data_IF_425120109671
#
_entry.id   IF_425120109671
#
_cell.length_a   1.000
_cell.length_b   1.000
_cell.length_c   1.000
_cell.angle_alpha   90.00
_cell.angle_beta   90.00
_cell.angle_gamma   90.00
#
_symmetry.space_group_name_H-M   'P 1'
#
loop_
_entity.id
_entity.type
_entity.pdbx_description
1 polymer ?
#
# COMPACT_ATOMS: atom_id res chain seq x y z
N UNK A 1 -14.84 19.35 37.30
CA UNK A 1 -15.27 18.90 36.40
C UNK A 1 -13.70 17.33 36.14
N UNK A 2 -13.90 16.24 36.59
CA UNK A 2 -12.95 15.23 36.12
C UNK A 2 -13.23 15.06 34.92
N UNK A 3 -11.90 14.57 34.26
CA UNK A 3 -11.98 14.23 32.88
C UNK A 3 -12.34 12.57 33.04
N UNK A 4 -13.19 12.32 32.36
CA UNK A 4 -13.58 10.67 31.94
C UNK A 4 -12.53 9.84 31.92
N UNK A 5 -11.60 9.19 33.28
CA UNK A 5 -10.38 8.55 33.00
C UNK A 5 -10.30 7.17 32.40
N UNK A 6 -11.59 6.84 31.72
CA UNK A 6 -12.07 5.54 30.98
C UNK A 6 -12.57 5.91 29.90
N UNK A 7 -11.72 5.83 28.80
CA UNK A 7 -12.25 5.67 27.68
C UNK A 7 -13.09 5.13 27.38
N UNK A 8 -14.00 4.91 25.82
CA UNK A 8 -14.86 4.27 25.95
C UNK A 8 -14.47 2.69 26.28
N UNK A 9 -15.59 1.71 26.66
CA UNK A 9 -15.77 0.54 27.18
C UNK A 9 -14.96 -0.14 25.98
N UNK A 10 -14.47 -1.21 26.29
CA UNK A 10 -13.54 -1.89 25.12
C UNK A 10 -14.83 -2.84 24.50
N UNK A 11 -14.61 -3.08 23.16
CA UNK A 11 -15.72 -3.12 22.42
C UNK A 11 -15.95 -4.88 22.97
N UNK A 12 -14.81 -5.59 23.22
CA UNK A 12 -14.76 -7.06 23.21
C UNK A 12 -14.84 -6.90 24.85
N UNK A 13 -15.15 -7.72 25.75
CA UNK A 13 -14.87 -8.22 26.89
C UNK A 13 -14.03 -9.99 27.26
N UNK A 14 -13.56 -10.40 25.79
CA UNK A 14 -12.72 -11.44 25.94
C UNK A 14 -11.95 -11.58 24.64
N UNK A 15 -10.63 -12.44 24.83
CA UNK A 15 -9.82 -12.49 23.83
C UNK A 15 -10.12 -13.56 22.98
N UNK A 16 -10.56 -14.87 23.14
CA UNK A 16 -11.34 -15.74 22.80
C UNK A 16 -12.93 -15.45 21.70
N UNK A 17 -13.48 -14.27 22.15
CA UNK A 17 -14.67 -13.96 21.00
C UNK A 17 -13.36 -12.86 19.62
N UNK A 18 -12.74 -12.47 19.87
CA UNK A 18 -11.93 -12.34 18.86
C UNK A 18 -11.20 -12.98 18.19
N UNK A 19 -10.52 -14.04 18.39
CA UNK A 19 -9.73 -15.07 18.31
C UNK A 19 -11.02 -15.84 17.22
N UNK A 20 -12.25 -15.78 17.54
CA UNK A 20 -13.06 -16.57 17.11
C UNK A 20 -13.62 -15.90 15.69
N UNK A 21 -13.73 -14.73 15.61
CA UNK A 21 -14.55 -13.76 14.72
C UNK A 21 -13.21 -13.70 13.62
N UNK A 22 -11.92 -13.64 14.46
CA UNK A 22 -10.55 -13.96 12.88
C UNK A 22 -10.72 -15.16 12.62
N UNK A 23 -10.70 -16.09 12.78
CA UNK A 23 -10.88 -17.04 12.77
C UNK A 23 -12.04 -17.48 11.02
N UNK A 24 -12.75 -17.14 11.76
CA UNK A 24 -14.43 -17.26 11.27
C UNK A 24 -14.27 -16.44 9.83
N UNK A 25 -13.47 -14.59 10.10
CA UNK A 25 -13.23 -14.19 8.77
C UNK A 25 -12.18 -14.84 7.74
N UNK A 26 -11.05 -15.57 8.35
CA UNK A 26 -10.06 -16.18 7.30
C UNK A 26 -10.86 -17.65 6.77
N UNK A 27 -11.38 -18.14 7.57
CA UNK A 27 -12.79 -19.43 6.78
C UNK A 27 -14.04 -18.95 5.63
N UNK A 28 -14.19 -17.87 5.77
CA UNK A 28 -14.82 -17.02 5.15
C UNK A 28 -14.13 -16.40 3.70
N UNK A 29 -12.63 -16.29 4.00
CA UNK A 29 -12.28 -15.71 2.62
C UNK A 29 -11.71 -16.89 1.78
N UNK A 30 -11.70 -18.20 1.82
CA UNK A 30 -11.56 -19.31 1.52
C UNK A 30 -12.35 -20.23 0.40
N UNK A 31 -13.81 -19.32 0.79
CA UNK A 31 -15.12 -19.09 -0.32
C UNK A 31 -15.80 -20.65 0.74
N UNK A 32 -16.91 -20.99 -0.69
CA UNK A 32 -17.84 -22.00 -0.27
C UNK A 32 -17.36 -23.31 -1.24
N UNK A 33 -17.75 -24.65 -0.78
CA UNK A 33 -17.70 -25.17 -1.53
C UNK A 33 -18.85 -25.37 -2.92
N UNK A 34 -18.10 -25.65 -4.03
CA UNK A 34 -19.36 -25.62 -5.17
C UNK A 34 -19.84 -27.17 -5.07
N UNK A 35 -20.61 -27.12 -4.89
CA UNK A 35 -21.75 -28.15 -4.33
C UNK A 35 -22.67 -28.12 -5.85
N UNK A 36 -22.78 -29.89 -6.17
CA UNK A 36 -23.43 -30.59 -7.38
C UNK A 36 -25.57 -30.18 -7.06
N UNK A 37 -25.92 -29.28 -7.79
CA UNK A 37 -27.77 -28.87 -6.74
C UNK A 37 -28.59 -30.39 -6.96
N UNK A 38 -27.81 -31.78 -7.19
CA UNK A 38 -28.80 -32.62 -7.90
C UNK A 38 -28.34 -33.57 -6.83
N UNK A 39 -27.04 -33.89 -6.15
CA UNK A 39 -26.58 -34.74 -5.76
C UNK A 39 -25.58 -33.91 -4.30
N UNK A 40 -26.03 -32.80 -4.30
CA UNK A 40 -25.15 -32.53 -2.85
C UNK A 40 -24.05 -32.66 -2.81
N UNK A 41 -23.08 -33.07 -3.69
CA UNK A 41 -21.56 -33.57 -3.79
C UNK A 41 -20.75 -32.39 -3.83
N UNK A 42 -19.59 -31.89 -3.36
CA UNK A 42 -18.81 -31.50 -3.64
C UNK A 42 -18.15 -31.32 -4.93
N UNK A 43 -18.34 -30.52 -6.51
CA UNK A 43 -17.75 -30.56 -7.50
C UNK A 43 -16.07 -30.21 -7.63
N UNK A 44 -15.60 -31.20 -8.67
CA UNK A 44 -14.18 -31.01 -8.51
C UNK A 44 -13.82 -30.91 -9.88
N UNK A 45 -12.75 -29.95 -9.95
CA UNK A 45 -12.12 -29.77 -11.54
C UNK A 45 -11.44 -30.72 -12.19
N UNK A 46 -11.23 -30.88 -13.35
CA UNK A 46 -10.67 -31.96 -14.35
C UNK A 46 -9.37 -32.73 -13.83
N UNK A 47 -9.21 -31.90 -12.72
CA UNK A 47 -7.96 -32.51 -11.96
C UNK A 47 -8.04 -33.65 -10.69
N UNK A 48 -9.36 -33.64 -10.18
CA UNK A 48 -9.83 -33.79 -9.28
C UNK A 48 -9.92 -32.81 -7.84
N UNK A 49 -9.65 -31.44 -8.04
CA UNK A 49 -9.10 -30.62 -7.04
C UNK A 49 -10.59 -29.95 -6.50
N UNK A 50 -11.17 -30.20 -5.46
CA UNK A 50 -12.43 -29.26 -4.96
C UNK A 50 -12.24 -27.58 -5.46
N UNK A 51 -13.80 -27.43 -6.16
CA UNK A 51 -13.98 -25.74 -6.58
C UNK A 51 -14.81 -25.71 -5.44
N UNK A 52 -14.17 -24.56 -5.10
CA UNK A 52 -14.91 -23.26 -4.35
C UNK A 52 -15.44 -21.74 -4.98
N UNK A 53 -16.45 -21.34 -4.55
CA UNK A 53 -16.88 -19.94 -5.04
C UNK A 53 -16.87 -19.15 -3.78
N UNK A 54 -16.87 -18.20 -4.44
CA UNK A 54 -16.93 -16.95 -3.59
C UNK A 54 -15.50 -16.68 -2.79
N UNK A 55 -14.42 -16.67 -3.17
CA UNK A 55 -13.00 -16.89 -2.93
C UNK A 55 -12.94 -15.33 -2.81
N UNK A 56 -11.87 -14.85 -1.78
CA UNK A 56 -11.63 -13.32 -2.06
C UNK A 56 -10.03 -13.26 -1.17
N UNK A 57 -9.53 -12.58 -1.64
CA UNK A 57 -8.23 -12.32 -0.81
C UNK A 57 -8.36 -11.46 0.25
N UNK A 58 -7.99 -12.22 1.86
CA UNK A 58 -7.87 -11.53 2.72
C UNK A 58 -7.45 -10.12 2.93
N UNK A 59 -7.96 -9.35 3.63
CA UNK A 59 -7.61 -7.99 3.47
C UNK A 59 -7.33 -7.18 5.09
N UNK A 60 -6.29 -6.11 5.48
CA UNK A 60 -6.73 -5.77 6.79
C UNK A 60 -7.85 -4.64 6.83
N UNK A 61 -8.60 -4.36 5.84
CA UNK A 61 -9.95 -3.48 5.77
C UNK A 61 -10.90 -4.38 6.26
N UNK A 62 -10.83 -5.65 5.12
CA UNK A 62 -11.88 -6.72 5.45
C UNK A 62 -12.09 -7.14 6.86
N UNK A 63 -10.72 -7.29 7.31
CA UNK A 63 -10.13 -7.99 9.38
C UNK A 63 -11.26 -7.24 9.71
N UNK A 64 -10.75 -5.81 9.91
CA UNK A 64 -11.61 -4.45 10.24
C UNK A 64 -12.99 -4.64 10.72
N UNK A 65 -13.73 -5.01 8.99
CA UNK A 65 -14.70 -5.20 9.13
C UNK A 65 -15.68 -6.27 9.33
N UNK A 66 -15.20 -7.46 9.16
CA UNK A 66 -15.21 -8.62 9.83
C UNK A 66 -15.79 -8.16 11.50
N UNK A 67 -14.32 -7.55 12.06
CA UNK A 67 -14.34 -7.34 13.60
C UNK A 67 -15.57 -6.38 14.21
N UNK A 68 -16.55 -5.73 13.23
CA UNK A 68 -17.03 -4.87 13.06
C UNK A 68 -16.90 -3.34 13.47
N UNK A 69 -15.36 -3.24 12.94
CA UNK A 69 -14.98 -2.02 13.21
C UNK A 69 -15.10 -0.94 11.81
N UNK A 70 -15.16 0.49 12.22
CA UNK A 70 -15.73 1.30 11.09
C UNK A 70 -14.81 1.37 10.00
N UNK A 71 -13.19 1.09 10.24
CA UNK A 71 -12.36 1.59 9.84
C UNK A 71 -11.11 0.43 9.46
N UNK A 72 -10.26 0.52 8.89
CA UNK A 72 -8.85 0.08 9.40
C UNK A 72 -8.01 0.41 10.31
N UNK A 73 -7.83 1.66 10.91
CA UNK A 73 -7.54 2.79 11.58
C UNK A 73 -8.05 2.60 13.27
N UNK A 74 -9.25 2.33 12.89
CA UNK A 74 -9.97 1.53 14.16
C UNK A 74 -9.24 0.67 14.66
N UNK A 75 -9.33 -0.38 13.78
CA UNK A 75 -8.20 -2.40 13.96
C UNK A 75 -7.21 -1.85 14.75
N UNK A 76 -6.31 -0.77 14.06
CA UNK A 76 -4.69 -0.69 14.57
C UNK A 76 -4.93 0.21 15.88
N UNK A 77 -5.85 1.18 16.49
CA UNK A 77 -5.66 1.81 17.49
C UNK A 77 -6.38 0.57 18.77
N UNK A 78 -7.18 -0.35 18.07
CA UNK A 78 -7.31 -1.35 19.02
C UNK A 78 -6.59 -2.53 19.52
N UNK A 79 -5.43 -2.69 18.59
CA UNK A 79 -4.41 -3.15 18.37
C UNK A 79 -3.57 -2.83 19.22
N UNK A 80 -3.33 -1.62 19.63
CA UNK A 80 -2.67 -0.64 20.56
C UNK A 80 -3.13 -1.15 22.08
N UNK A 81 -3.60 -1.84 22.63
CA UNK A 81 -4.16 -2.46 23.78
C UNK A 81 -3.58 -3.47 24.07
N UNK A 82 -2.98 -3.80 25.03
CA UNK A 82 -1.82 -4.89 25.54
C UNK A 82 -2.44 -6.01 25.69
N UNK A 83 -4.10 -6.39 26.11
CA UNK A 83 -4.94 -7.20 26.22
C UNK A 83 -5.18 -8.07 24.59
N UNK A 84 -5.26 -7.27 23.43
CA UNK A 84 -5.68 -7.82 22.04
C UNK A 84 -4.46 -7.49 21.32
N UNK A 85 -3.35 -7.01 21.31
CA UNK A 85 -2.01 -6.72 20.69
C UNK A 85 -1.80 -7.58 20.00
N UNK A 86 -1.35 -9.05 20.47
CA UNK A 86 -0.40 -10.03 19.95
C UNK A 86 -1.90 -10.50 19.06
N UNK A 87 -2.59 -11.50 19.62
CA UNK A 87 -4.04 -11.45 18.57
C UNK A 87 -4.20 -10.47 17.07
N UNK A 88 -4.28 -9.42 16.96
CA UNK A 88 -4.29 -8.65 16.26
C UNK A 88 -3.07 -8.66 15.36
N UNK A 89 -1.72 -8.59 16.00
CA UNK A 89 -0.45 -8.43 14.93
C UNK A 89 -0.82 -9.74 14.25
N UNK A 90 -0.78 -10.95 15.08
CA UNK A 90 -1.09 -12.10 14.58
C UNK A 90 -1.70 -12.67 13.09
N UNK A 91 -3.22 -11.96 13.19
CA UNK A 91 -4.44 -11.80 12.43
C UNK A 91 -3.49 -10.99 11.46
N UNK A 92 -3.13 -9.70 11.34
CA UNK A 92 -2.35 -9.14 10.11
C UNK A 92 -1.12 -9.76 10.02
N UNK A 93 -0.55 -10.73 10.53
CA UNK A 93 1.22 -11.10 9.55
C UNK A 93 0.59 -12.48 9.34
N UNK A 94 -0.97 -13.20 9.59
CA UNK A 94 -1.27 -13.97 8.25
C UNK A 94 -1.48 -13.44 7.07
N UNK A 95 -2.60 -11.96 7.28
CA UNK A 95 -3.11 -11.29 5.93
C UNK A 95 -1.12 -10.64 5.34
N UNK A 96 -0.59 -10.62 5.53
CA UNK A 96 0.74 -9.92 5.35
C UNK A 96 1.49 -11.44 4.57
N UNK A 97 1.45 -12.13 5.28
CA UNK A 97 2.54 -13.77 4.35
C UNK A 97 1.59 -14.07 3.17
N UNK A 98 -0.08 -13.61 3.52
CA UNK A 98 -0.72 -14.34 2.27
C UNK A 98 -0.35 -12.94 1.11
N UNK A 99 -0.08 -11.57 1.10
CA UNK A 99 0.10 -10.87 0.25
C UNK A 99 1.54 -11.25 0.09
N UNK A 100 2.36 -11.85 0.90
CA UNK A 100 3.27 -11.89 0.04
C UNK A 100 3.74 -12.94 -0.61
N UNK A 101 3.75 -13.77 -0.23
CA UNK A 101 3.19 -14.98 -1.77
C UNK A 101 2.38 -14.90 -2.88
N UNK A 102 1.61 -13.75 -2.96
CA UNK A 102 1.36 -13.19 -4.17
C UNK A 102 2.34 -12.16 -4.80
N UNK A 103 3.69 -12.10 -4.23
CA UNK A 103 4.51 -11.15 -5.03
C UNK A 103 4.97 -12.10 -6.22
N UNK A 104 5.00 -13.11 -6.06
CA UNK A 104 5.35 -14.46 -6.67
C UNK A 104 4.43 -14.46 -7.56
N UNK A 105 3.24 -15.00 -8.01
CA UNK A 105 2.34 -14.40 -9.39
C UNK A 105 2.40 -13.09 -9.95
N UNK A 106 2.84 -14.08 -11.45
CA UNK A 106 2.83 -13.27 -12.52
C UNK A 106 1.97 -11.67 -12.38
N UNK A 107 0.48 -12.32 -12.27
CA UNK A 107 -0.48 -10.98 -12.56
C UNK A 107 -0.67 -10.27 -11.13
N UNK A 108 -0.10 -11.12 -10.40
CA UNK A 108 -0.45 -10.12 -8.80
C UNK A 108 0.82 -9.64 -8.13
N UNK A 109 1.83 -9.54 -8.87
CA UNK A 109 3.14 -8.98 -7.70
C UNK A 109 2.83 -7.62 -7.74
N UNK A 110 2.38 -6.83 -8.81
CA UNK A 110 2.52 -5.25 -8.90
C UNK A 110 0.88 -4.70 -7.58
N UNK A 111 0.08 -5.29 -7.21
CA UNK A 111 -0.98 -5.36 -6.34
C UNK A 111 -0.49 -5.34 -5.08
N UNK A 112 0.10 -7.15 -4.68
CA UNK A 112 0.92 -7.43 -3.77
C UNK A 112 1.94 -6.21 -3.01
N UNK A 113 2.80 -5.58 -3.75
CA UNK A 113 3.89 -4.81 -3.77
C UNK A 113 3.39 -3.46 -2.95
N UNK A 114 1.79 -3.03 -3.68
CA UNK A 114 1.49 -1.90 -3.54
C UNK A 114 0.67 -2.37 -1.65
N UNK A 115 0.17 -3.02 -1.84
CA UNK A 115 -0.65 -3.79 -0.50
C UNK A 115 0.07 -3.97 0.54
N UNK A 116 1.55 -4.60 0.38
CA UNK A 116 2.48 -4.88 1.94
C UNK A 116 3.49 -3.35 1.64
N UNK A 117 3.79 -2.41 0.87
CA UNK A 117 4.15 -1.11 0.97
C UNK A 117 3.33 -0.20 1.93
N UNK A 118 1.72 -0.22 1.57
CA UNK A 118 0.77 0.42 2.69
C UNK A 118 0.09 0.25 3.75
N UNK A 119 0.34 -1.47 4.39
CA UNK A 119 -0.39 -1.65 5.35
C UNK A 119 0.55 -2.47 6.37
N UNK A 120 1.99 -2.15 5.50
CA UNK A 120 2.87 -2.85 7.12
C UNK A 120 3.97 -2.38 6.38
N UNK A 121 4.80 -2.84 7.62
CA UNK A 121 6.05 -2.07 8.03
C UNK A 121 7.20 -2.59 7.53
N UNK A 122 8.12 -2.31 7.03
CA UNK A 122 9.57 -2.55 6.81
C UNK A 122 9.57 -3.01 5.32
N UNK A 123 8.51 -3.01 4.51
CA UNK A 123 8.05 -3.04 3.17
C UNK A 123 8.38 -1.62 2.00
N UNK A 124 8.66 -0.03 2.67
CA UNK A 124 9.48 0.73 2.70
C UNK A 124 10.69 0.88 1.86
N UNK A 125 10.59 0.34 0.54
CA UNK A 125 12.09 0.39 0.06
C UNK A 125 12.51 1.55 -0.03
N UNK A 126 11.40 2.98 -0.19
CA UNK A 126 12.52 4.15 -0.36
C UNK A 126 12.38 5.57 0.10
N UNK A 127 11.44 5.14 2.01
CA UNK A 127 11.24 5.64 2.90
C UNK A 127 13.20 6.42 3.48
N UNK A 128 13.86 6.52 2.23
CA UNK A 128 14.76 7.25 2.85
C UNK A 128 14.76 7.78 3.90
N UNK A 129 15.66 7.27 5.01
CA UNK A 129 15.30 8.12 6.39
C UNK A 129 15.47 9.43 5.66
N UNK A 130 14.18 10.41 6.51
CA UNK A 130 14.15 11.94 6.38
C UNK A 130 15.60 11.82 7.08
N UNK A 131 16.68 12.53 6.62
CA UNK A 131 17.87 12.62 7.16
C UNK A 131 17.51 14.53 7.16
N UNK A 132 17.04 15.23 7.87
CA UNK A 132 17.43 16.55 8.13
C UNK A 132 16.47 17.23 7.18
N UNK A 133 15.57 17.04 6.72
CA UNK A 133 14.52 18.74 6.38
C UNK A 133 14.86 19.63 5.46
N UNK A 134 15.87 19.20 4.55
CA UNK A 134 16.82 19.75 3.76
C UNK A 134 16.41 19.07 2.18
N UNK A 135 14.79 19.44 1.45
CA UNK A 135 14.94 18.99 0.16
C UNK A 135 16.19 19.62 -0.68
N UNK A 136 16.64 18.45 -1.85
CA UNK A 136 17.45 18.51 -2.22
C UNK A 136 17.15 19.88 -3.18
N UNK A 137 18.30 20.64 -3.18
CA UNK A 137 18.46 22.14 -3.99
C UNK A 137 18.62 21.60 -5.44
N UNK A 138 17.02 21.69 -6.08
CA UNK A 138 17.56 21.35 -7.44
C UNK A 138 18.00 22.91 -8.22
N UNK A 139 19.28 22.65 -8.64
CA UNK A 139 19.89 23.49 -9.64
C UNK A 139 19.59 23.58 -10.80
N UNK A 140 18.39 24.80 -10.95
CA UNK A 140 18.06 24.74 -12.50
C UNK A 140 18.86 25.83 -13.60
N UNK A 141 20.01 24.99 -14.21
CA UNK A 141 21.18 25.59 -15.13
C UNK A 141 20.23 25.76 -16.10
N UNK A 142 19.87 27.12 -16.42
CA UNK A 142 19.07 27.82 -17.85
C UNK A 142 20.07 28.36 -18.39
N UNK A 143 20.58 27.18 -19.61
CA UNK A 143 21.84 27.83 -20.05
C UNK A 143 21.06 28.30 -21.43
N UNK A 144 20.26 29.38 -21.49
CA UNK A 144 19.58 30.25 -22.50
C UNK A 144 19.83 31.45 -22.55
N UNK A 145 20.56 31.40 -23.65
CA UNK A 145 21.63 33.13 -23.82
C UNK A 145 20.40 34.02 -23.72
N UNK A 146 20.30 35.24 -23.28
CA UNK A 146 20.04 36.23 -22.97
C UNK A 146 19.64 37.17 -24.38
N UNK A 147 18.56 37.58 -24.64
CA UNK A 147 18.57 38.04 -26.15
C UNK A 147 19.31 39.29 -25.55
N UNK A 148 19.61 39.76 -24.66
CA UNK A 148 20.02 41.16 -24.77
C UNK A 148 21.89 40.92 -24.47
N UNK A 149 22.40 39.70 -24.46
CA UNK A 149 23.40 39.37 -24.99
C UNK A 149 24.05 39.25 -26.38
N UNK A 150 23.16 39.24 -27.49
CA UNK A 150 23.16 38.82 -29.33
C UNK A 150 22.99 40.67 -29.58
N UNK A 151 22.51 41.77 -28.77
CA UNK A 151 22.70 43.04 -28.86
C UNK A 151 23.83 43.96 -28.12
N UNK A 152 25.14 43.20 -28.09
CA UNK A 152 26.41 43.57 -27.69
C UNK A 152 27.39 43.87 -28.60
N UNK A 153 27.51 42.94 -29.84
CA UNK A 153 28.70 42.83 -30.43
C UNK A 153 28.89 44.09 -31.42
N UNK A 154 29.85 45.03 -31.00
CA UNK A 154 29.96 46.16 -32.16
C UNK A 154 30.15 45.94 -33.42
N UNK A 155 29.48 46.34 -34.58
CA UNK A 155 29.70 46.02 -35.74
C UNK A 155 31.28 47.02 -35.80
N UNK A 156 32.04 46.18 -36.46
CA UNK A 156 33.53 46.54 -36.77
C UNK A 156 32.92 46.77 -38.62
N UNK A 157 32.85 47.65 -39.11
CA UNK A 157 32.91 48.17 -40.39
C UNK A 157 34.37 48.51 -40.82
N UNK A 158 35.19 47.46 -41.65
CA UNK A 158 36.07 47.93 -42.36
C UNK A 158 35.68 48.66 -43.60
N UNK A 159 36.80 49.36 -43.59
CA UNK A 159 36.37 51.18 -44.83
C UNK A 159 36.88 49.95 -46.38
N UNK A 160 36.16 49.55 -46.94
CA UNK A 160 37.15 49.61 -48.61
C UNK A 160 37.80 50.49 -49.17
N UNK A 161 39.04 49.79 -48.98
CA UNK A 161 40.34 50.85 -49.78
C UNK A 161 39.74 50.16 -51.16
N UNK A 162 39.61 51.53 -51.37
CA UNK A 162 39.58 51.68 -53.25
C UNK A 162 40.92 52.06 -53.37
N UNK A 163 41.55 50.34 -54.51
CA UNK A 163 42.78 50.86 -55.44
C UNK A 163 42.42 50.60 -56.81
N UNK A 164 42.67 52.53 -57.19
CA UNK A 164 42.51 52.53 -58.66
C UNK A 164 44.11 52.53 -58.82
N UNK A 165 44.40 52.17 -60.10
CA UNK A 165 45.34 52.70 -61.24
C UNK A 165 46.23 51.36 -61.44
N UNK A 166 46.06 51.41 -62.55
CA UNK A 166 46.97 51.40 -64.00
C UNK A 166 47.40 50.13 -64.81
#
# INVERSE_FOLDING_TARGET
MGRNQYGPAPRYTSKEEIIDLIDNYFEGCKGKPFLDPDTGRQMVDKYGYPIFIDQHPPTVTGLALALGFKSRQSLLNYGGKKEFRDTIMEAKSRIEAYVEERLFDKDGANGAKFSLQNNFKGWDADKKTEDDGKAPAINIICDIPRVSDALSQPQTTEPEEDNLSE
#
